data_IF_203593337057
#
_entry.id   IF_203593337057
#
_cell.length_a   1.000
_cell.length_b   1.000
_cell.length_c   1.000
_cell.angle_alpha   90.00
_cell.angle_beta   90.00
_cell.angle_gamma   90.00
#
_symmetry.space_group_name_H-M   'P 1'
#
loop_
_entity.id
_entity.type
_entity.pdbx_description
1 polymer ?
#
# COMPACT_ATOMS: atom_id res chain seq x y z
N UNK A 1 9.03 1.51 17.24
CA UNK A 1 8.11 2.71 17.42
C UNK A 1 7.61 3.00 15.97
N UNK A 2 6.47 3.66 15.97
CA UNK A 2 5.47 3.72 14.70
C UNK A 2 4.86 5.51 15.06
N UNK A 3 4.72 5.77 13.96
CA UNK A 3 4.37 7.03 13.92
C UNK A 3 4.05 7.41 12.60
N UNK A 4 3.20 8.36 12.29
CA UNK A 4 2.40 8.31 10.81
C UNK A 4 2.42 10.06 10.59
N UNK A 5 3.87 10.45 10.21
CA UNK A 5 3.70 12.26 10.07
C UNK A 5 3.74 12.92 9.04
N UNK A 6 3.17 14.04 8.76
CA UNK A 6 2.91 14.57 7.49
C UNK A 6 4.85 14.60 7.03
N UNK A 7 4.75 14.66 6.04
CA UNK A 7 5.67 14.76 4.64
C UNK A 7 5.76 16.25 4.04
N UNK A 8 6.09 17.32 4.39
CA UNK A 8 6.05 18.16 3.43
C UNK A 8 7.31 18.48 2.62
N UNK A 9 6.95 18.66 0.98
CA UNK A 9 7.70 19.14 0.09
C UNK A 9 7.57 19.80 -0.53
N UNK A 10 9.09 20.67 -0.95
CA UNK A 10 8.62 22.17 -2.27
C UNK A 10 8.68 21.14 -3.69
N UNK A 11 8.03 21.53 -4.65
CA UNK A 11 8.41 21.13 -5.94
C UNK A 11 9.32 20.83 -6.41
N UNK A 12 10.46 21.39 -5.82
CA UNK A 12 12.09 21.60 -6.27
C UNK A 12 12.62 20.42 -5.73
N UNK A 13 11.89 19.92 -4.75
CA UNK A 13 12.52 18.34 -3.95
C UNK A 13 12.31 17.04 -4.92
N UNK A 14 10.93 17.03 -5.62
CA UNK A 14 10.02 15.92 -5.92
C UNK A 14 10.91 15.60 -7.06
N UNK A 15 11.46 14.34 -7.52
CA UNK A 15 11.19 13.66 -9.00
C UNK A 15 9.99 13.99 -9.76
N UNK A 16 11.05 14.52 -11.43
CA UNK A 16 9.97 14.91 -12.07
C UNK A 16 8.53 13.90 -12.16
N UNK A 17 8.64 12.56 -12.09
CA UNK A 17 7.33 11.24 -12.68
C UNK A 17 6.49 11.59 -10.61
N UNK A 18 6.64 12.21 -9.76
CA UNK A 18 6.50 12.37 -8.73
C UNK A 18 5.37 13.98 -8.99
N UNK A 19 5.86 14.79 -9.48
CA UNK A 19 5.70 16.14 -9.71
C UNK A 19 4.34 15.99 -11.12
N UNK A 20 4.11 15.33 -11.71
CA UNK A 20 3.36 14.89 -12.88
C UNK A 20 2.22 14.00 -12.62
N UNK A 21 2.49 13.02 -11.49
CA UNK A 21 1.36 13.00 -10.56
C UNK A 21 0.24 13.15 -9.91
N UNK A 22 1.41 13.89 -9.24
CA UNK A 22 0.98 14.47 -7.83
C UNK A 22 0.54 16.02 -7.67
N UNK A 23 0.65 17.05 -9.34
CA UNK A 23 0.47 18.33 -9.83
C UNK A 23 -1.00 18.06 -9.09
N UNK A 24 -2.17 17.59 -9.70
CA UNK A 24 -3.30 17.58 -8.36
C UNK A 24 -3.39 17.79 -7.34
N UNK A 25 -2.59 17.70 -6.46
CA UNK A 25 -2.77 17.93 -5.05
C UNK A 25 -2.66 19.29 -4.56
N UNK A 26 -3.41 19.59 -3.92
CA UNK A 26 -3.54 20.88 -3.27
C UNK A 26 -2.19 21.29 -2.27
N UNK A 27 -1.63 22.39 -2.69
CA UNK A 27 -0.25 23.06 -2.07
C UNK A 27 -0.95 23.83 -0.39
N UNK A 28 0.00 23.21 0.30
CA UNK A 28 -0.26 24.58 1.46
C UNK A 28 -0.28 25.82 1.21
N UNK A 29 -0.54 26.59 2.07
CA UNK A 29 -0.47 28.37 1.85
C UNK A 29 0.92 28.56 1.85
N UNK A 30 1.81 27.87 1.95
CA UNK A 30 3.46 27.85 1.74
C UNK A 30 4.36 27.26 0.41
N UNK A 31 3.34 26.79 -0.19
CA UNK A 31 3.70 26.35 -1.11
C UNK A 31 3.95 24.52 -1.20
N UNK A 32 4.11 23.78 -0.15
CA UNK A 32 4.54 22.60 0.04
C UNK A 32 3.85 21.39 -0.27
N UNK A 33 3.76 20.33 -0.99
CA UNK A 33 3.36 19.35 -1.07
C UNK A 33 3.10 18.42 0.47
N UNK A 34 1.63 18.04 1.05
CA UNK A 34 1.78 17.15 2.00
C UNK A 34 1.49 16.11 1.54
N UNK A 35 2.26 15.26 1.92
CA UNK A 35 2.11 13.52 1.95
C UNK A 35 1.99 12.64 3.11
N UNK A 36 1.51 11.82 3.16
CA UNK A 36 1.28 10.67 4.49
C UNK A 36 2.69 10.09 4.50
N UNK A 37 3.06 10.56 5.67
CA UNK A 37 3.99 9.69 6.25
C UNK A 37 4.23 8.37 7.15
N UNK A 38 5.03 7.41 7.15
CA UNK A 38 5.08 6.35 7.85
C UNK A 38 6.86 6.16 8.28
N UNK A 39 6.78 6.60 9.55
CA UNK A 39 7.93 6.20 10.34
C UNK A 39 8.55 5.09 11.43
N UNK A 40 8.95 4.41 10.51
CA UNK A 40 9.75 3.47 11.12
C UNK A 40 10.76 4.21 12.53
N UNK A 41 10.49 3.68 13.92
CA UNK A 41 11.64 4.64 14.89
C UNK A 41 11.97 2.85 15.31
N UNK A 42 13.44 3.29 14.84
CA UNK A 42 13.85 1.62 16.17
C UNK A 42 14.95 2.39 17.12
N UNK A 43 15.14 1.38 18.00
CA UNK A 43 16.66 1.11 18.80
C UNK A 43 17.92 1.05 18.15
N UNK A 44 18.59 2.24 18.69
CA UNK A 44 20.01 2.22 17.91
C UNK A 44 20.49 0.84 17.68
N UNK A 45 20.53 -0.20 18.45
CA UNK A 45 21.22 -1.53 18.25
C UNK A 45 20.02 -2.05 17.02
N UNK A 46 18.45 -2.06 16.32
CA UNK A 46 17.91 -2.24 15.99
C UNK A 46 18.37 -1.52 14.24
N UNK A 47 18.45 -0.21 14.79
CA UNK A 47 18.68 0.12 13.43
C UNK A 47 19.82 -0.37 12.79
N UNK A 48 21.03 0.07 13.44
CA UNK A 48 22.20 -0.57 12.49
C UNK A 48 22.22 -2.16 12.51
N UNK A 49 21.42 -3.07 13.13
CA UNK A 49 21.24 -4.55 12.54
C UNK A 49 20.45 -4.33 11.41
N UNK A 50 19.44 -3.37 11.07
CA UNK A 50 18.66 -3.15 10.07
C UNK A 50 19.55 -2.78 8.86
N UNK A 51 20.73 -1.46 9.19
CA UNK A 51 21.20 -1.05 7.68
C UNK A 51 22.21 -1.82 7.53
N UNK A 52 22.87 -2.57 8.34
CA UNK A 52 23.63 -4.00 8.11
C UNK A 52 22.70 -4.79 6.77
N UNK A 53 21.87 -5.34 7.43
CA UNK A 53 21.10 -5.97 6.68
C UNK A 53 20.63 -5.65 5.36
N UNK A 54 20.37 -4.13 5.23
CA UNK A 54 19.68 -3.35 3.89
C UNK A 54 21.02 -3.35 3.48
N UNK A 55 22.57 -3.51 3.46
CA UNK A 55 23.70 -3.21 3.08
C UNK A 55 23.99 -1.68 2.75
N UNK A 56 23.43 -0.90 4.28
CA UNK A 56 23.44 0.61 3.91
C UNK A 56 24.36 1.13 5.23
N UNK A 57 25.28 1.93 4.84
CA UNK A 57 25.88 2.64 5.93
C UNK A 57 25.37 3.50 6.85
N UNK A 58 25.40 3.41 8.00
CA UNK A 58 25.45 4.79 9.24
C UNK A 58 25.39 5.72 8.14
N UNK A 59 24.33 7.07 8.49
CA UNK A 59 24.54 7.99 7.60
C UNK A 59 25.18 8.98 8.42
N UNK A 60 25.45 9.60 7.90
CA UNK A 60 26.47 10.80 8.69
C UNK A 60 25.72 12.02 9.35
N UNK A 61 25.78 12.47 10.45
CA UNK A 61 24.94 13.16 11.38
C UNK A 61 25.13 14.43 11.13
N UNK A 62 24.11 15.33 10.68
CA UNK A 62 23.95 16.76 10.38
C UNK A 62 23.32 17.73 11.61
N UNK A 63 23.79 18.55 11.90
CA UNK A 63 23.16 19.33 13.23
C UNK A 63 22.50 19.82 13.15
N UNK A 64 21.09 19.59 13.75
CA UNK A 64 19.63 19.87 13.82
C UNK A 64 18.91 19.31 12.65
N UNK A 65 19.21 18.31 12.08
CA UNK A 65 18.32 17.80 11.63
C UNK A 65 18.83 15.83 11.45
N UNK A 66 17.28 15.98 10.80
CA UNK A 66 17.18 14.28 11.13
C UNK A 66 17.52 13.24 9.81
N UNK A 67 18.73 12.28 9.81
CA UNK A 67 18.63 11.53 8.85
C UNK A 67 17.85 10.49 8.51
N UNK A 68 16.99 10.32 7.60
CA UNK A 68 15.80 9.76 7.22
C UNK A 68 16.58 8.67 6.06
N UNK A 69 16.21 7.65 6.08
CA UNK A 69 16.58 6.38 5.18
C UNK A 69 14.53 6.60 4.62
N UNK A 70 14.77 7.32 3.32
CA UNK A 70 13.57 6.60 2.56
C UNK A 70 13.29 6.16 1.61
N UNK A 71 12.21 5.01 1.82
CA UNK A 71 11.39 4.46 0.19
C UNK A 71 10.93 5.30 -0.44
N UNK A 72 11.70 5.69 -2.01
CA UNK A 72 11.36 6.73 -2.58
C UNK A 72 10.36 6.43 -3.66
N UNK A 73 9.68 5.54 -3.02
CA UNK A 73 8.76 5.10 -4.45
C UNK A 73 7.81 4.99 -4.12
N UNK A 74 6.66 5.57 -4.38
CA UNK A 74 4.90 5.84 -3.77
C UNK A 74 3.97 4.97 -5.00
N UNK A 75 3.04 4.59 -4.84
CA UNK A 75 2.08 4.09 -5.69
C UNK A 75 0.74 5.92 -5.87
N UNK A 76 0.74 6.07 -6.98
CA UNK A 76 0.42 7.34 -6.81
C UNK A 76 -0.98 6.77 -8.22
N UNK A 77 -2.08 7.17 -8.07
CA UNK A 77 -3.30 6.83 -8.93
C UNK A 77 -3.04 7.94 -9.95
N UNK A 78 -2.94 7.36 -11.45
CA UNK A 78 -3.00 8.42 -12.88
C UNK A 78 -4.50 8.57 -13.10
N UNK A 79 -5.54 9.44 -12.88
CA UNK A 79 -6.62 9.30 -13.28
C UNK A 79 -7.17 9.27 -14.59
N UNK A 80 -6.47 9.82 -16.00
CA UNK A 80 -6.35 9.68 -17.01
C UNK A 80 -5.96 7.74 -17.59
N UNK A 81 -5.23 7.09 -16.89
CA UNK A 81 -5.31 5.63 -17.33
C UNK A 81 -6.37 5.11 -16.53
N UNK A 82 -6.63 5.22 -15.21
CA UNK A 82 -7.44 4.50 -14.26
C UNK A 82 -6.34 3.49 -13.37
N UNK A 83 -5.17 3.59 -13.55
CA UNK A 83 -4.26 2.43 -12.67
C UNK A 83 -3.37 3.40 -12.28
N UNK A 84 -2.95 2.87 -11.04
CA UNK A 84 -1.79 3.04 -10.34
C UNK A 84 -0.37 2.66 -10.45
N UNK A 85 0.53 3.76 -10.76
CA UNK A 85 2.11 3.88 -10.99
C UNK A 85 2.79 4.18 -10.06
N UNK A 86 3.98 3.05 -10.09
CA UNK A 86 4.92 3.47 -9.06
C UNK A 86 5.95 4.85 -9.77
N UNK A 87 6.07 6.03 -8.66
CA UNK A 87 6.63 7.11 -8.68
C UNK A 87 7.57 7.47 -8.07
N UNK A 88 8.79 7.69 -8.31
CA UNK A 88 9.91 8.35 -7.67
C UNK A 88 9.46 9.68 -7.02
N UNK A 89 9.43 9.42 -5.40
CA UNK A 89 9.19 10.94 -4.60
C UNK A 89 10.27 12.10 -4.89
N UNK A 90 11.40 12.06 -4.31
CA UNK A 90 12.62 12.68 -4.21
C UNK A 90 13.10 12.57 -5.32
N UNK A 91 13.81 13.69 -5.86
CA UNK A 91 14.89 13.39 -7.03
C UNK A 91 16.23 12.90 -6.53
N UNK A 92 16.60 13.33 -5.53
CA UNK A 92 18.07 12.78 -5.37
C UNK A 92 18.34 12.86 -3.59
N UNK A 93 18.88 11.67 -3.13
CA UNK A 93 19.76 11.56 -1.55
C UNK A 93 20.22 13.32 -1.39
N UNK A 94 20.11 13.54 -0.30
CA UNK A 94 20.80 14.87 0.42
C UNK A 94 19.77 15.86 0.73
N UNK A 95 18.92 15.45 -0.08
CA UNK A 95 17.66 16.59 -0.38
C UNK A 95 16.83 17.10 1.16
N UNK A 96 16.65 18.16 1.46
CA UNK A 96 16.04 18.38 2.60
C UNK A 96 14.16 17.90 3.34
N UNK A 97 14.50 17.73 3.80
CA UNK A 97 12.93 16.93 4.20
C UNK A 97 11.90 17.71 5.38
N UNK A 98 11.13 18.33 5.24
CA UNK A 98 10.27 18.86 6.47
C UNK A 98 8.85 17.46 6.67
N UNK A 99 9.33 17.80 8.34
CA UNK A 99 8.35 16.27 8.79
C UNK A 99 7.37 16.75 9.88
N UNK A 100 6.04 16.95 9.94
CA UNK A 100 5.42 17.47 10.93
C UNK A 100 4.66 15.98 11.43
N UNK A 101 5.33 16.07 12.86
CA UNK A 101 4.69 15.16 13.60
C UNK A 101 3.25 15.89 14.67
N UNK A 102 2.70 14.96 15.01
CA UNK A 102 1.39 15.45 15.63
C UNK A 102 1.52 15.40 17.52
N UNK A 103 2.17 15.74 17.93
CA UNK A 103 1.99 16.03 19.94
C UNK A 103 0.65 15.41 19.85
N UNK A 104 0.49 13.81 20.04
CA UNK A 104 -0.79 13.35 20.19
C UNK A 104 -1.12 13.65 21.88
N UNK A 105 -0.68 13.90 22.85
CA UNK A 105 -0.80 14.01 24.23
C UNK A 105 -1.52 15.70 24.33
N UNK A 106 -0.53 16.82 23.52
CA UNK A 106 -1.42 17.93 23.94
C UNK A 106 -3.15 17.99 22.89
N UNK A 107 -2.94 17.12 21.68
CA UNK A 107 -4.00 17.04 20.74
C UNK A 107 -5.18 15.73 21.51
N UNK A 108 -4.84 15.25 22.20
CA UNK A 108 -6.36 14.68 22.61
C UNK A 108 -6.56 15.03 23.78
N UNK A 109 -5.66 16.23 25.12
CA UNK A 109 -6.22 17.08 25.80
C UNK A 109 -7.60 17.83 25.34
N UNK A 110 -6.72 18.53 24.16
CA UNK A 110 -7.75 19.31 23.40
C UNK A 110 -9.25 18.73 22.48
N UNK A 111 -8.19 17.55 22.22
CA UNK A 111 -10.12 16.74 22.05
C UNK A 111 -11.10 16.20 23.33
N UNK A 112 -10.51 16.15 24.18
CA UNK A 112 -11.49 16.40 25.48
C UNK A 112 -11.83 17.57 26.12
N UNK A 113 -11.25 18.29 25.73
CA UNK A 113 -11.75 19.74 26.12
C UNK A 113 -12.76 20.19 25.06
N UNK A 114 -12.86 19.93 24.13
CA UNK A 114 -13.69 19.82 22.94
C UNK A 114 -15.28 19.12 23.27
N UNK A 115 -15.83 18.74 23.87
CA UNK A 115 -16.82 17.92 24.42
C UNK A 115 -17.34 17.18 23.62
N UNK A 116 -16.86 16.18 22.74
CA UNK A 116 -17.49 15.64 21.35
C UNK A 116 -17.04 16.55 20.16
N UNK A 117 -16.42 17.50 20.40
CA UNK A 117 -16.13 18.58 18.49
C UNK A 117 -14.97 17.38 18.15
N UNK A 118 -14.98 17.75 16.65
CA UNK A 118 -13.73 17.65 16.56
C UNK A 118 -12.53 18.46 16.29
N UNK A 119 -11.55 18.16 16.90
CA UNK A 119 -10.20 18.75 16.79
C UNK A 119 -9.45 18.81 15.58
N UNK A 120 -9.12 19.98 14.83
CA UNK A 120 -7.89 19.76 13.74
C UNK A 120 -6.46 19.44 14.61
N UNK A 121 -6.28 18.66 13.89
CA UNK A 121 -4.37 17.72 14.35
C UNK A 121 -3.27 19.09 13.98
N UNK A 122 -3.54 19.83 12.71
CA UNK A 122 -2.45 21.55 12.26
C UNK A 122 -2.23 21.90 13.21
N UNK A 123 -2.85 22.39 14.56
CA UNK A 123 -2.12 23.50 15.45
C UNK A 123 -1.27 22.68 16.41
N UNK A 124 -1.18 21.27 16.58
CA UNK A 124 -0.69 21.02 17.22
C UNK A 124 0.30 19.73 16.77
N UNK A 125 0.84 20.30 15.47
CA UNK A 125 2.11 19.33 14.49
C UNK A 125 3.08 20.19 14.69
N UNK A 126 4.02 19.70 15.48
CA UNK A 126 5.65 20.26 15.47
C UNK A 126 6.23 19.63 14.22
N UNK A 127 7.14 20.80 13.91
CA UNK A 127 7.46 20.70 12.24
C UNK A 127 8.90 20.37 12.69
N UNK A 128 10.09 19.33 12.00
CA UNK A 128 11.45 19.08 12.22
C UNK A 128 11.84 19.11 10.72
N UNK A 129 12.77 19.46 10.79
CA UNK A 129 13.85 19.44 9.75
C UNK A 129 15.03 17.97 9.59
N UNK A 130 14.31 17.29 8.43
CA UNK A 130 15.33 16.16 8.14
C UNK A 130 16.12 16.56 6.90
N UNK A 131 16.85 15.18 6.23
CA UNK A 131 17.22 15.15 5.11
C UNK A 131 17.34 13.49 4.45
N UNK A 132 17.13 13.18 3.59
CA UNK A 132 17.06 12.06 2.78
C UNK A 132 18.41 11.55 2.97
N UNK A 133 19.01 11.13 3.88
CA UNK A 133 20.54 10.57 4.06
C UNK A 133 20.62 9.26 2.96
N UNK A 134 19.61 8.65 2.92
CA UNK A 134 19.51 7.51 1.79
C UNK A 134 18.52 7.76 0.80
N UNK A 135 18.11 6.90 -0.56
CA UNK A 135 16.88 6.58 -0.89
C UNK A 135 16.79 5.36 -1.09
N UNK A 136 15.95 4.45 -0.64
CA UNK A 136 15.85 2.95 -1.29
C UNK A 136 14.66 2.81 -2.22
N UNK A 137 15.11 2.16 -3.44
CA UNK A 137 13.87 1.96 -4.26
C UNK A 137 12.97 0.76 -3.85
N UNK A 138 13.11 -0.43 -3.99
CA UNK A 138 12.44 -1.14 -2.82
C UNK A 138 13.21 -2.22 -2.12
N UNK A 139 12.75 -2.81 -1.05
CA UNK A 139 13.49 -3.63 -0.69
C UNK A 139 12.85 -3.56 1.13
N UNK A 140 13.31 -3.56 2.51
CA UNK A 140 12.59 -4.22 3.54
C UNK A 140 11.65 -3.63 4.15
N UNK A 141 11.64 -1.81 3.37
CA UNK A 141 10.41 -1.22 3.21
C UNK A 141 9.13 -1.19 2.38
N UNK A 142 9.31 -2.46 1.73
CA UNK A 142 7.44 -2.82 1.08
C UNK A 142 6.26 -3.24 2.31
N UNK A 143 6.82 -3.45 3.58
CA UNK A 143 6.38 -3.05 4.69
C UNK A 143 5.40 -2.00 4.67
N UNK A 144 5.89 -0.58 4.11
CA UNK A 144 5.31 0.31 4.52
C UNK A 144 4.75 0.78 3.42
N UNK A 145 4.80 0.31 2.22
CA UNK A 145 4.08 1.19 0.86
C UNK A 145 2.56 0.92 0.86
N UNK A 146 1.84 1.88 1.72
CA UNK A 146 0.72 2.38 1.81
C UNK A 146 0.60 2.99 0.42
N UNK A 147 -0.77 3.05 -0.34
CA UNK A 147 -1.12 4.18 -1.49
C UNK A 147 -0.95 5.51 -0.75
N UNK A 148 0.09 6.09 -1.81
CA UNK A 148 0.53 7.44 -1.59
C UNK A 148 1.42 8.02 -0.45
N UNK A 149 1.81 6.96 0.70
CA UNK A 149 2.66 7.24 2.04
C UNK A 149 4.48 7.11 1.42
N UNK A 150 4.60 8.05 2.19
CA UNK A 150 6.76 7.96 2.02
C UNK A 150 6.88 6.57 3.42
N UNK A 151 7.45 5.38 2.75
CA UNK A 151 8.07 4.73 4.28
C UNK A 151 9.47 5.44 4.46
N UNK A 152 9.39 5.88 5.92
CA UNK A 152 10.95 6.37 6.84
C UNK A 152 10.90 5.64 7.38
N UNK A 153 12.82 5.26 7.86
CA UNK A 153 13.30 5.05 8.98
C UNK A 153 14.42 5.68 9.60
N UNK A 154 14.38 5.71 10.68
CA UNK A 154 15.45 6.97 11.76
C UNK A 154 15.95 5.78 13.09
N UNK A 155 16.90 6.31 14.00
CA UNK A 155 17.30 5.57 15.26
C UNK A 155 16.14 6.53 16.27
N UNK A 156 15.73 5.67 17.11
CA UNK A 156 15.36 6.35 18.67
C UNK A 156 16.28 7.79 18.79
N UNK A 157 17.50 7.63 19.26
CA UNK A 157 18.39 8.40 19.56
C UNK A 157 18.60 9.67 18.45
N UNK A 158 18.60 9.52 17.36
CA UNK A 158 18.70 10.91 16.55
C UNK A 158 17.52 11.95 16.46
N UNK A 159 16.06 11.06 16.47
CA UNK A 159 14.70 11.65 16.67
C UNK A 159 14.87 12.11 17.88
N UNK A 160 14.79 11.70 19.34
CA UNK A 160 15.39 12.07 20.68
C UNK A 160 15.82 13.32 20.69
N UNK A 161 17.44 13.86 19.71
CA UNK A 161 18.18 14.80 19.97
C UNK A 161 17.31 16.17 19.30
N UNK A 162 16.08 15.85 18.68
CA UNK A 162 15.25 16.63 18.31
C UNK A 162 14.44 17.09 18.68
N UNK A 163 13.38 16.10 19.20
CA UNK A 163 11.98 16.40 19.68
C UNK A 163 11.98 16.27 21.02
N UNK A 164 13.21 15.79 21.87
CA UNK A 164 13.85 16.07 23.30
C UNK A 164 12.55 15.69 24.24
N UNK A 165 11.91 16.21 25.16
CA UNK A 165 10.50 15.51 25.98
C UNK A 165 9.54 15.51 24.86
N UNK A 166 9.22 15.79 23.88
CA UNK A 166 8.12 15.63 22.83
C UNK A 166 7.88 14.28 22.47
N UNK A 167 9.28 13.48 22.40
CA UNK A 167 9.61 12.72 21.55
C UNK A 167 7.85 11.03 21.87
N UNK A 168 8.01 11.30 23.16
CA UNK A 168 6.71 9.55 23.55
C UNK A 168 5.66 10.87 23.08
N UNK A 169 5.16 12.07 23.41
CA UNK A 169 3.97 12.36 22.81
C UNK A 169 3.84 12.07 21.13
N UNK A 170 4.87 12.26 20.26
CA UNK A 170 4.81 12.22 18.88
C UNK A 170 4.69 10.70 18.63
N UNK A 171 5.17 9.49 19.71
CA UNK A 171 5.50 8.14 19.26
C UNK A 171 4.56 7.42 20.05
N UNK A 172 3.09 7.71 19.83
CA UNK A 172 1.85 6.96 20.12
C UNK A 172 1.72 5.28 20.34
N UNK A 173 2.17 4.50 19.32
CA UNK A 173 2.49 3.46 18.95
C UNK A 173 3.83 2.65 19.33
N UNK A 174 3.67 1.85 20.22
CA UNK A 174 4.64 0.95 20.14
C UNK A 174 4.39 -0.56 19.81
N UNK A 175 5.33 -0.82 19.00
CA UNK A 175 5.14 -2.48 17.83
C UNK A 175 6.03 -3.19 17.72
N UNK A 176 5.83 -4.43 18.18
CA UNK A 176 6.77 -5.30 17.79
C UNK A 176 6.25 -6.63 17.21
N UNK A 177 7.71 -6.69 16.14
CA UNK A 177 7.55 -7.71 15.06
C UNK A 177 8.38 -8.64 15.37
N UNK A 178 7.29 -10.01 15.39
CA UNK A 178 7.91 -11.07 15.31
C UNK A 178 7.62 -12.37 14.19
N UNK A 179 8.73 -12.91 14.43
CA UNK A 179 8.65 -13.67 13.13
C UNK A 179 8.76 -14.76 13.65
N UNK A 180 7.89 -15.96 13.48
CA UNK A 180 7.50 -17.38 14.07
C UNK A 180 7.38 -18.25 12.90
N UNK A 181 7.61 -19.39 13.54
CA UNK A 181 7.53 -20.71 12.00
C UNK A 181 5.80 -21.29 12.19
N UNK A 182 5.35 -21.25 14.28
CA UNK A 182 4.03 -21.59 13.61
C UNK A 182 3.27 -19.76 14.12
N UNK A 183 3.14 -18.81 13.11
CA UNK A 183 2.69 -17.65 13.17
C UNK A 183 1.11 -17.77 14.15
N UNK A 184 0.36 -18.48 13.12
CA UNK A 184 -1.38 -18.90 14.58
C UNK A 184 -1.39 -19.45 15.84
N UNK A 185 -0.56 -20.03 15.96
CA UNK A 185 -0.53 -20.91 17.73
C UNK A 185 0.34 -19.28 18.53
N UNK A 186 1.35 -18.98 18.00
CA UNK A 186 2.06 -17.30 18.60
C UNK A 186 0.78 -16.25 18.75
N UNK A 187 -0.03 -16.00 17.47
CA UNK A 187 -1.21 -14.96 17.72
C UNK A 187 -2.11 -15.66 18.95
N UNK A 188 -2.38 -16.62 18.64
CA UNK A 188 -3.41 -17.25 19.83
C UNK A 188 -3.06 -17.05 21.11
N UNK A 189 -1.65 -17.04 21.46
CA UNK A 189 -1.00 -17.45 22.76
C UNK A 189 -0.94 -15.57 23.42
N UNK A 190 -0.43 -14.81 21.97
CA UNK A 190 -0.29 -13.43 22.75
C UNK A 190 -1.65 -12.65 22.77
N UNK A 191 -2.85 -13.07 22.25
CA UNK A 191 -3.84 -12.33 22.15
C UNK A 191 -4.26 -13.39 23.49
N UNK A 192 -4.25 -14.30 24.34
CA UNK A 192 -4.94 -15.04 25.49
C UNK A 192 -4.01 -13.93 26.58
N UNK A 193 -2.70 -13.63 26.41
CA UNK A 193 -1.87 -12.93 27.27
C UNK A 193 -2.35 -11.82 27.27
N UNK A 194 -2.77 -11.24 25.81
CA UNK A 194 -2.98 -9.28 26.09
C UNK A 194 -4.56 -9.33 26.71
N UNK A 195 -5.59 -10.23 26.90
CA UNK A 195 -6.45 -10.64 27.69
C UNK A 195 -6.81 -10.90 29.47
N UNK A 196 -5.42 -10.83 29.81
CA UNK A 196 -4.84 -10.65 31.01
C UNK A 196 -3.92 -9.51 31.46
N UNK A 197 -3.51 -8.87 30.68
CA UNK A 197 -3.45 -7.31 30.49
C UNK A 197 -4.21 -6.52 31.28
N UNK A 198 -4.11 -5.45 32.83
CA UNK A 198 -4.90 -4.96 32.98
C UNK A 198 -4.64 -3.23 32.66
N UNK A 199 -4.82 -2.87 31.00
CA UNK A 199 -4.67 -1.69 30.95
C UNK A 199 -5.59 -0.97 30.33
N UNK A 200 -5.16 0.69 30.08
CA UNK A 200 -6.27 1.35 29.47
C UNK A 200 -5.60 1.01 28.00
N UNK A 201 -4.22 0.77 27.70
CA UNK A 201 -3.80 0.96 26.91
C UNK A 201 -4.38 -0.07 25.63
N UNK A 202 -4.88 0.63 23.91
CA UNK A 202 -5.62 -0.97 23.39
C UNK A 202 -4.22 -1.63 23.14
N UNK A 203 -4.29 -2.88 22.91
CA UNK A 203 -3.23 -3.60 22.69
C UNK A 203 -4.07 -4.96 21.69
N UNK A 204 -3.19 -5.06 20.88
CA UNK A 204 -3.56 -5.83 19.54
C UNK A 204 -2.54 -6.53 18.48
N UNK A 205 -2.92 -7.86 18.74
CA UNK A 205 -2.22 -9.19 17.42
C UNK A 205 -2.18 -9.16 16.49
N UNK A 206 -1.76 -8.30 15.43
CA UNK A 206 -1.47 -8.29 13.76
C UNK A 206 -0.93 -9.82 13.50
N UNK A 207 -1.65 -10.65 12.75
CA UNK A 207 -1.41 -12.06 11.94
C UNK A 207 -1.16 -11.46 10.55
N UNK A 208 -0.12 -10.81 10.20
CA UNK A 208 0.29 -10.21 8.73
C UNK A 208 0.07 -11.82 7.78
N UNK A 209 0.56 -12.74 8.00
CA UNK A 209 0.15 -14.15 7.07
C UNK A 209 -1.14 -14.71 7.74
N UNK A 210 -2.39 -14.17 8.24
CA UNK A 210 -3.31 -14.58 8.05
C UNK A 210 -4.20 -13.40 7.20
N UNK A 211 -3.67 -12.53 7.27
CA UNK A 211 -4.05 -11.72 6.23
C UNK A 211 -3.89 -11.40 5.57
N UNK A 212 -3.13 -11.98 4.82
CA UNK A 212 -2.65 -12.33 3.08
C UNK A 212 -3.49 -13.29 2.97
N UNK A 213 -3.59 -14.44 3.77
CA UNK A 213 -4.51 -15.71 3.25
C UNK A 213 -6.12 -15.15 3.01
N UNK A 214 -6.16 -14.56 3.86
CA UNK A 214 -7.63 -13.87 3.48
C UNK A 214 -7.83 -13.14 2.49
N UNK A 215 -6.53 -12.32 2.48
CA UNK A 215 -7.04 -11.35 0.89
C UNK A 215 -6.41 -12.94 -0.16
N UNK A 216 -6.10 -13.44 -0.56
CA UNK A 216 -5.99 -14.92 -1.46
C UNK A 216 -6.90 -15.52 -1.49
N UNK A 217 -8.06 -15.74 -0.63
CA UNK A 217 -8.83 -16.35 -0.97
C UNK A 217 -10.45 -15.63 -1.31
N UNK A 218 -10.30 -14.29 -0.63
CA UNK A 218 -11.17 -13.34 -1.27
C UNK A 218 -10.82 -13.14 -3.11
N UNK A 219 -9.84 -12.85 -3.27
CA UNK A 219 -9.48 -12.98 -4.58
C UNK A 219 -9.64 -14.11 -5.22
N UNK A 220 -8.96 -15.28 -5.12
CA UNK A 220 -10.03 -17.08 -5.56
C UNK A 220 -11.39 -16.76 -5.52
N UNK A 221 -12.24 -16.73 -4.74
CA UNK A 221 -13.65 -16.36 -4.61
C UNK A 221 -14.23 -15.82 -6.21
N UNK A 222 -13.10 -14.21 -6.46
CA UNK A 222 -13.95 -13.66 -7.40
C UNK A 222 -13.29 -14.23 -8.33
N UNK A 223 -12.03 -14.95 -8.83
CA UNK A 223 -12.31 -15.87 -9.72
C UNK A 223 -12.91 -17.01 -10.33
N UNK A 224 -13.42 -17.93 -8.94
CA UNK A 224 -14.11 -18.77 -9.23
C UNK A 224 -15.71 -18.30 -9.86
N UNK A 225 -15.98 -16.93 -9.78
CA UNK A 225 -17.19 -16.07 -10.38
C UNK A 225 -16.81 -16.01 -11.78
N UNK A 226 -15.81 -15.05 -11.47
CA UNK A 226 -15.17 -14.94 -13.39
C UNK A 226 -15.09 -16.18 -13.65
N UNK A 227 -14.74 -17.34 -13.55
CA UNK A 227 -14.83 -18.27 -14.58
C UNK A 227 -16.17 -18.93 -14.94
N UNK A 228 -16.35 -18.96 -13.62
CA UNK A 228 -18.33 -19.58 -14.05
C UNK A 228 -19.08 -18.85 -14.98
N UNK A 229 -19.07 -17.20 -14.85
CA UNK A 229 -19.39 -16.80 -15.78
C UNK A 229 -18.88 -16.60 -17.10
N UNK A 230 -17.71 -16.89 -17.59
CA UNK A 230 -16.71 -17.21 -19.04
C UNK A 230 -17.47 -18.63 -19.71
N UNK A 231 -17.69 -19.31 -18.31
CA UNK A 231 -17.95 -20.90 -19.26
C UNK A 231 -19.48 -20.93 -19.15
N UNK A 232 -20.45 -19.84 -18.22
CA UNK A 232 -21.75 -19.83 -18.73
C UNK A 232 -21.61 -19.28 -20.38
N UNK A 233 -20.87 -17.87 -20.37
CA UNK A 233 -21.02 -17.50 -21.91
C UNK A 233 -20.97 -18.11 -23.40
N UNK A 234 -19.79 -19.08 -23.18
CA UNK A 234 -19.33 -20.06 -23.86
C UNK A 234 -20.50 -21.15 -24.13
N UNK A 235 -20.75 -21.88 -23.15
CA UNK A 235 -22.28 -22.54 -23.37
C UNK A 235 -23.28 -21.58 -24.10
N UNK A 236 -23.37 -20.90 -23.95
CA UNK A 236 -24.65 -19.91 -24.62
C UNK A 236 -24.31 -19.96 -26.36
N UNK A 237 -23.20 -19.39 -26.57
CA UNK A 237 -22.93 -19.19 -27.65
C UNK A 237 -22.50 -20.42 -28.64
N UNK A 238 -21.98 -21.72 -27.62
CA UNK A 238 -22.27 -22.74 -27.86
C UNK A 238 -23.48 -23.00 -29.11
N UNK A 239 -24.72 -23.03 -27.69
CA UNK A 239 -25.63 -23.15 -27.73
C UNK A 239 -26.43 -22.96 -29.21
N UNK A 240 -26.20 -21.15 -29.24
CA UNK A 240 -26.69 -20.30 -30.29
C UNK A 240 -25.91 -20.89 -31.84
N UNK A 241 -24.86 -20.99 -31.79
CA UNK A 241 -24.30 -21.67 -32.95
C UNK A 241 -24.68 -23.02 -33.77
N UNK A 242 -25.18 -24.10 -32.68
CA UNK A 242 -25.52 -25.57 -32.90
C UNK A 242 -27.27 -25.07 -33.32
N UNK A 243 -27.75 -24.20 -32.42
CA UNK A 243 -28.77 -23.59 -33.20
C UNK A 243 -28.97 -23.01 -34.69
N UNK A 244 -27.97 -22.30 -34.59
CA UNK A 244 -27.84 -21.76 -36.13
C UNK A 244 -27.28 -22.88 -37.42
N UNK A 245 -26.59 -23.65 -37.11
CA UNK A 245 -26.24 -24.72 -38.05
C UNK A 245 -27.15 -25.71 -38.18
N UNK A 246 -27.99 -26.33 -37.08
CA UNK A 246 -28.64 -27.06 -37.07
C UNK A 246 -29.69 -26.24 -38.09
N UNK A 247 -30.51 -25.27 -37.32
CA UNK A 247 -31.86 -24.85 -38.53
C UNK A 247 -31.47 -24.59 -40.22
N UNK A 248 -30.09 -24.05 -40.09
CA UNK A 248 -29.81 -23.93 -41.61
C UNK A 248 -30.04 -25.58 -42.56
N UNK A 249 -29.13 -26.46 -41.85
CA UNK A 249 -29.27 -27.56 -42.08
C UNK A 249 -30.61 -28.50 -41.98
N UNK A 250 -31.43 -28.20 -41.72
CA UNK A 250 -32.97 -28.74 -41.54
C UNK A 250 -33.84 -27.40 -43.13
N UNK A 251 -33.49 -26.33 -43.04
CA UNK A 251 -33.98 -25.15 -44.30
C UNK A 251 -33.75 -26.00 -45.41
N UNK A 252 -32.25 -26.45 -45.68
CA UNK A 252 -31.45 -26.87 -46.91
C UNK A 252 -32.36 -28.74 -47.02
N UNK A 253 -32.67 -29.06 -46.29
CA UNK A 253 -32.83 -30.35 -46.33
C UNK A 253 -33.46 -30.72 -47.71
N UNK A 254 -34.53 -30.38 -48.05
CA UNK A 254 -34.91 -30.75 -49.54
C UNK A 254 -33.85 -30.51 -50.92
N UNK A 255 -32.68 -29.24 -50.39
CA UNK A 255 -31.33 -29.28 -51.71
C UNK A 255 -30.89 -30.30 -51.59
N UNK A 256 -30.48 -30.89 -50.33
CA UNK A 256 -29.78 -31.96 -50.25
C UNK A 256 -30.57 -33.34 -50.76
N UNK A 257 -31.80 -33.27 -50.69
CA UNK A 257 -32.56 -34.83 -51.40
C UNK A 257 -32.38 -34.67 -52.67
N UNK A 258 -32.76 -33.46 -53.31
CA UNK A 258 -32.34 -33.31 -54.58
C UNK A 258 -30.90 -33.42 -55.26
N UNK A 259 -30.36 -32.98 -54.41
CA UNK A 259 -28.99 -33.43 -55.23
C UNK A 259 -28.53 -34.79 -54.79
N UNK A 260 -28.44 -35.37 -53.91
CA UNK A 260 -28.48 -36.78 -54.07
C UNK A 260 -29.86 -37.86 -54.79
N UNK A 261 -30.64 -37.55 -55.17
CA UNK A 261 -31.60 -37.69 -56.24
C UNK A 261 -30.70 -37.90 -57.72
N UNK A 262 -29.84 -37.09 -57.74
CA UNK A 262 -28.76 -36.64 -59.18
C UNK A 262 -27.83 -37.83 -59.01
N UNK A 263 -27.67 -38.52 -57.80
CA UNK A 263 -26.40 -39.09 -57.92
C UNK A 263 -25.42 -38.52 -57.36
N UNK A 264 -25.26 -37.74 -56.16
CA UNK A 264 -24.43 -36.67 -55.31
C UNK A 264 -23.93 -38.00 -54.36
N UNK A 265 -22.54 -38.45 -54.24
CA UNK A 265 -22.45 -39.27 -53.12
C UNK A 265 -22.36 -38.58 -51.77
N UNK A 266 -22.57 -39.25 -50.76
CA UNK A 266 -22.48 -38.31 -49.35
C UNK A 266 -21.05 -38.14 -48.76
N UNK A 267 -19.97 -38.22 -50.08
CA UNK A 267 -18.68 -37.88 -49.62
C UNK A 267 -18.61 -36.47 -49.97
N UNK A 268 -19.39 -36.11 -51.29
CA UNK A 268 -19.47 -35.11 -51.98
C UNK A 268 -20.21 -34.24 -51.32
N UNK A 269 -21.38 -34.36 -50.73
CA UNK A 269 -21.78 -33.87 -49.85
C UNK A 269 -21.50 -33.26 -48.78
N UNK A 270 -20.91 -33.85 -47.93
CA UNK A 270 -19.44 -33.56 -46.54
C UNK A 270 -18.77 -32.61 -46.78
N UNK A 271 -18.75 -32.52 -48.50
CA UNK A 271 -17.48 -31.04 -48.87
C UNK A 271 -17.96 -30.00 -49.63
N UNK A 272 -19.35 -29.69 -49.08
CA UNK A 272 -20.03 -28.35 -49.63
C UNK A 272 -20.26 -28.24 -48.42
#
# INVERSE_FOLDING_TARGET
QECYPDILLKPEQMDESARKELWEMEKDENGYFRLDGELLVLSDEAYEKWLLSAGLAVPEEKDGQIPLIIGNEVRAYHSATGRYQTVKTLKSAGEPVTVAFTDYTAWQEAQEEADGGQVDQEPYQIFVTGYAAKLVESGPMNLFAGDMGLGMVVSKSQLASILGEKLESCLPRGCVYLKAANHQKVAEELNKLIETVDTEEYLYVNDAAQELRGMKSMLMTVDIFAYGFIALISLIAAANVFNTISTGFLLRRREFAVLSSVGMTPKEMNRM
#
